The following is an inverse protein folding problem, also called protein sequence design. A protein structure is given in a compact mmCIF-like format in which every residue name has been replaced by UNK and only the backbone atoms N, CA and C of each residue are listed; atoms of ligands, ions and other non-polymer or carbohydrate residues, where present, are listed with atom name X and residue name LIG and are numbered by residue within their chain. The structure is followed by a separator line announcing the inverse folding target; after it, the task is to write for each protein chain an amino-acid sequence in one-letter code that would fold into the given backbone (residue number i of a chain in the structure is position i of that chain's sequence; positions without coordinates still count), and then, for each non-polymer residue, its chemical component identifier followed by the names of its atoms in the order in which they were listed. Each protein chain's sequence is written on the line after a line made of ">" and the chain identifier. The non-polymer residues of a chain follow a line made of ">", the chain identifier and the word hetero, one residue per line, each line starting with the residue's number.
data_IF_543819993013
#
_entry.id   IF_543819993013
#
_cell.length_a   1.000
_cell.length_b   1.000
_cell.length_c   1.000
_cell.angle_alpha   90.00
_cell.angle_beta   90.00
_cell.angle_gamma   90.00
#
_symmetry.space_group_name_H-M   'P 1'
#
loop_
_entity.id
_entity.type
_entity.pdbx_description
1 polymer ?
#
# COMPACT_ATOMS: atom_id res chain seq x y z
N UNK A 1 5.59 25.48 -2.88
CA UNK A 1 4.84 24.13 -2.41
C UNK A 1 3.65 23.59 -3.84
N UNK A 2 4.44 24.10 -4.83
CA UNK A 2 2.86 23.60 -5.41
C UNK A 2 3.98 22.90 -7.50
N UNK A 3 5.06 23.02 -7.19
CA UNK A 3 5.69 22.36 -8.07
C UNK A 3 5.64 20.70 -8.24
N UNK A 4 5.65 19.73 -7.18
CA UNK A 4 5.64 18.61 -7.11
C UNK A 4 4.26 17.84 -7.80
N UNK A 5 3.61 18.42 -7.10
CA UNK A 5 2.12 18.29 -7.84
C UNK A 5 1.56 18.03 -8.76
N UNK A 6 2.23 19.24 -10.05
CA UNK A 6 2.10 19.72 -11.34
C UNK A 6 2.74 18.66 -12.14
N UNK A 7 3.95 17.93 -11.69
CA UNK A 7 5.02 17.12 -12.42
C UNK A 7 4.42 15.68 -12.62
N UNK A 8 3.65 15.30 -11.22
CA UNK A 8 2.74 14.17 -11.29
C UNK A 8 1.68 14.36 -12.22
N UNK A 9 1.14 15.38 -12.58
CA UNK A 9 0.33 15.41 -13.63
C UNK A 9 0.44 15.50 -15.44
N UNK A 10 2.01 16.28 -15.33
CA UNK A 10 2.22 15.95 -16.84
C UNK A 10 2.63 14.72 -17.22
N UNK A 11 2.75 14.14 -16.26
CA UNK A 11 3.83 12.45 -16.80
C UNK A 11 2.28 11.17 -16.98
N UNK A 12 1.37 11.83 -16.53
CA UNK A 12 -0.37 11.36 -17.25
C UNK A 12 -0.56 11.78 -18.30
N UNK A 13 -0.04 12.69 -19.06
CA UNK A 13 -0.19 13.25 -20.60
C UNK A 13 0.34 12.52 -21.84
N UNK A 14 2.04 11.75 -21.55
CA UNK A 14 2.47 11.66 -22.77
C UNK A 14 2.91 9.65 -23.17
N UNK A 15 1.71 8.95 -22.61
CA UNK A 15 1.56 7.65 -22.24
C UNK A 15 2.46 7.11 -22.58
N UNK A 16 3.58 7.14 -21.29
CA UNK A 16 4.88 6.48 -21.47
C UNK A 16 4.77 5.88 -19.88
N UNK A 17 4.26 6.13 -19.10
CA UNK A 17 3.78 5.46 -17.53
C UNK A 17 2.80 4.43 -17.78
N UNK A 18 3.31 3.56 -17.27
CA UNK A 18 2.43 1.70 -17.28
C UNK A 18 1.95 2.57 -15.92
N UNK A 19 0.48 2.53 -16.22
CA UNK A 19 -0.44 2.70 -15.45
C UNK A 19 -1.16 1.81 -14.32
N UNK A 20 0.15 1.78 -13.62
CA UNK A 20 0.01 0.67 -12.22
C UNK A 20 -0.88 1.08 -11.44
N UNK A 21 -2.38 0.59 -12.07
CA UNK A 21 -3.38 0.29 -11.40
C UNK A 21 -3.14 0.05 -9.75
N UNK A 22 -3.54 0.43 -8.42
CA UNK A 22 -3.67 -0.32 -7.46
C UNK A 22 -3.69 -1.65 -7.30
N UNK A 23 -4.63 -1.59 -8.30
CA UNK A 23 -5.01 -3.38 -8.08
C UNK A 23 -3.55 -4.38 -8.60
N UNK A 24 -2.32 -3.71 -9.73
CA UNK A 24 -1.59 -4.55 -10.41
C UNK A 24 -0.42 -4.49 -8.99
N UNK A 25 0.03 -3.53 -8.23
CA UNK A 25 0.68 -2.87 -7.29
C UNK A 25 0.68 -3.86 -6.33
N UNK A 26 -0.63 -3.98 -5.54
CA UNK A 26 -1.39 -5.27 -4.31
C UNK A 26 -0.78 -6.84 -5.44
N UNK A 27 -1.09 -6.75 -6.51
CA UNK A 27 -0.83 -8.13 -6.79
C UNK A 27 0.90 -8.69 -7.07
N UNK A 28 1.65 -7.43 -7.33
CA UNK A 28 2.47 -7.46 -7.22
C UNK A 28 3.23 -7.86 -5.80
N UNK A 29 2.79 -6.87 -4.86
CA UNK A 29 3.15 -6.71 -3.67
C UNK A 29 3.04 -7.77 -2.86
N UNK A 30 1.59 -9.17 -3.30
CA UNK A 30 1.01 -10.27 -2.43
C UNK A 30 1.91 -11.19 -3.53
N UNK A 31 2.63 -11.36 -4.22
CA UNK A 31 4.02 -12.00 -5.15
C UNK A 31 5.07 -12.27 -4.43
N UNK A 32 5.31 -11.05 -4.11
CA UNK A 32 6.80 -10.29 -3.36
C UNK A 32 6.54 -11.08 -1.91
N UNK A 33 5.30 -11.20 -1.05
CA UNK A 33 5.02 -11.95 0.08
C UNK A 33 5.61 -13.11 0.07
N UNK A 34 4.99 -13.87 -0.98
CA UNK A 34 4.91 -14.96 -1.37
C UNK A 34 6.51 -15.52 -1.34
N UNK A 35 7.11 -14.74 -1.98
CA UNK A 35 8.54 -15.10 -2.33
C UNK A 35 9.35 -15.01 -1.54
N UNK A 36 8.78 -14.00 -0.29
CA UNK A 36 9.70 -13.55 0.68
C UNK A 36 10.47 -12.67 0.73
N UNK A 37 10.30 -11.40 -0.44
CA UNK A 37 10.71 -10.46 -0.40
C UNK A 37 9.83 -9.35 0.08
N UNK A 38 10.01 -9.34 1.68
CA UNK A 38 8.94 -8.42 2.14
C UNK A 38 9.16 -6.91 2.42
N UNK A 39 10.77 -6.39 2.02
CA UNK A 39 11.14 -5.11 1.79
C UNK A 39 10.57 -4.53 0.31
N UNK A 40 10.48 -5.65 -1.01
CA UNK A 40 10.03 -4.88 -2.24
C UNK A 40 8.52 -4.65 -1.80
N UNK A 41 7.57 -6.16 -1.26
CA UNK A 41 6.36 -5.80 -1.40
C UNK A 41 5.63 -4.71 0.02
N UNK A 42 6.58 -4.12 0.88
CA UNK A 42 6.49 -2.72 1.40
C UNK A 42 6.31 -1.92 0.15
N UNK A 43 7.12 -1.38 -0.74
CA UNK A 43 7.14 -0.38 -1.75
C UNK A 43 6.14 -0.76 -2.29
N UNK A 44 5.48 -1.53 -2.93
CA UNK A 44 4.85 -1.82 -3.79
C UNK A 44 3.58 -0.90 -3.00
N UNK A 45 3.42 -1.80 -1.81
CA UNK A 45 1.97 -1.17 -1.28
C UNK A 45 2.10 0.00 -0.18
N UNK A 46 2.98 0.41 -0.05
CA UNK A 46 3.33 2.28 0.00
C UNK A 46 2.93 3.05 -1.57
N UNK A 47 3.44 2.49 -2.40
CA UNK A 47 2.93 2.91 -3.91
C UNK A 47 1.69 3.07 -3.99
N UNK A 48 0.71 1.42 -3.72
CA UNK A 48 -0.37 1.59 -3.79
C UNK A 48 -1.16 2.70 -2.89
N UNK A 49 -0.77 2.78 -1.31
CA UNK A 49 -1.45 3.85 -1.03
C UNK A 49 -1.17 5.32 -1.10
N UNK A 50 0.04 5.57 -1.97
CA UNK A 50 -0.31 6.81 -2.10
C UNK A 50 -1.34 6.68 -3.65
N UNK A 51 -1.74 6.04 -4.02
CA UNK A 51 -3.20 6.06 -5.35
C UNK A 51 -4.41 5.99 -4.65
N UNK A 52 -4.59 4.96 -3.15
CA UNK A 52 -5.76 4.71 -2.77
C UNK A 52 -5.31 4.85 -1.34
N UNK A 53 -5.26 5.63 -0.62
CA UNK A 53 -5.29 5.88 0.67
C UNK A 53 -6.29 5.56 1.64
N UNK A 54 -7.57 5.23 0.90
CA UNK A 54 -8.83 4.94 1.86
C UNK A 54 -9.10 3.02 1.73
N UNK A 55 -8.22 2.54 1.04
CA UNK A 55 -8.51 1.36 1.31
C UNK A 55 -7.49 0.58 2.27
N UNK A 56 -8.44 -0.15 3.07
CA UNK A 56 -8.43 -0.63 4.16
C UNK A 56 -7.28 -1.92 3.92
N UNK A 57 -7.64 -2.42 2.95
CA UNK A 57 -6.88 -3.80 2.51
C UNK A 57 -4.79 -3.54 1.99
N UNK A 58 -5.42 -2.31 1.61
CA UNK A 58 -3.19 -2.10 1.62
C UNK A 58 -2.88 -1.80 3.13
N UNK A 59 -3.39 -0.88 3.95
CA UNK A 59 -2.73 -0.70 5.35
C UNK A 59 -2.74 -2.53 5.46
N UNK A 60 -3.86 -3.56 5.31
CA UNK A 60 -3.40 -4.74 6.44
C UNK A 60 -2.32 -5.54 6.05
N UNK A 61 -2.28 -5.21 4.38
CA UNK A 61 -1.19 -6.16 3.58
C UNK A 61 0.16 -5.34 3.95
N UNK A 62 0.34 -4.12 3.78
CA UNK A 62 1.39 -3.57 4.47
C UNK A 62 1.75 -3.56 6.01
N UNK A 63 0.50 -4.30 6.81
CA UNK A 63 0.80 -4.56 8.45
C UNK A 63 1.51 -5.98 8.51
N UNK A 64 1.12 -6.88 7.23
CA UNK A 64 1.40 -8.38 6.68
C UNK A 64 2.88 -8.34 6.82
N UNK A 65 3.65 -7.71 5.39
CA UNK A 65 4.91 -7.15 5.24
C UNK A 65 5.63 -6.74 6.75
N UNK A 66 5.13 -5.73 7.60
CA UNK A 66 6.23 -5.43 8.35
C UNK A 66 6.44 -6.74 9.57
N UNK A 67 5.02 -7.32 9.64
CA UNK A 67 5.19 -8.42 10.73
C UNK A 67 6.32 -9.52 10.59
N UNK A 68 6.01 -9.84 8.76
CA UNK A 68 7.24 -10.30 8.39
C UNK A 68 8.74 -10.02 8.20
N UNK A 69 8.72 -8.98 8.23
CA UNK A 69 10.33 -8.21 8.98
C UNK A 69 10.65 -7.79 10.38
N UNK A 70 9.77 -8.67 11.08
CA UNK A 70 9.99 -8.74 12.67
C UNK A 70 9.33 -7.35 12.75
N UNK A 71 9.11 -6.02 12.02
CA UNK A 71 8.65 -4.60 12.83
C UNK A 71 7.04 -4.61 13.17
N UNK A 72 7.20 -5.24 14.05
CA UNK A 72 6.00 -5.26 15.12
C UNK A 72 4.57 -4.41 15.73
N UNK A 73 5.87 -3.10 15.72
CA UNK A 73 5.13 -2.00 16.55
C UNK A 73 4.13 -1.09 15.22
N UNK A 74 5.08 -1.06 14.25
CA UNK A 74 4.50 -0.47 12.67
C UNK A 74 3.71 -1.65 11.97
N UNK A 75 3.65 -2.92 12.45
CA UNK A 75 2.63 -3.44 11.64
C UNK A 75 1.20 -3.87 12.66
N UNK A 76 1.28 -3.23 13.49
CA UNK A 76 0.29 -2.98 14.58
C UNK A 76 -0.28 -1.26 14.24
N UNK A 77 0.28 -0.21 14.19
CA UNK A 77 -0.08 0.57 13.99
C UNK A 77 -0.93 0.79 12.17
N UNK A 78 0.02 -0.12 11.39
CA UNK A 78 -0.60 -0.60 9.92
C UNK A 78 -2.24 -0.99 10.03
N UNK A 79 -2.64 -2.18 10.93
CA UNK A 79 -3.25 -2.66 11.14
C UNK A 79 -4.63 -2.04 11.94
N UNK A 80 -4.44 -0.90 12.98
CA UNK A 80 -5.40 0.66 13.61
C UNK A 80 -5.97 1.33 12.60
N UNK A 81 -4.66 1.71 11.53
CA UNK A 81 -4.93 2.44 10.41
C UNK A 81 -5.92 1.56 9.44
N UNK A 82 -6.29 0.45 9.08
CA UNK A 82 -7.00 -0.03 8.53
C UNK A 82 -8.53 -0.20 8.74
N UNK A 83 -8.21 -0.74 10.39
CA UNK A 83 -9.18 -0.34 11.09
C UNK A 83 -10.31 0.42 11.11
N UNK A 84 -9.72 1.84 11.59
CA UNK A 84 -9.66 3.44 10.96
C UNK A 84 -10.62 3.62 10.09
N UNK A 85 -10.23 3.05 8.94
CA UNK A 85 -10.89 3.76 7.48
C UNK A 85 -12.08 2.42 7.76
N UNK A 86 -12.17 1.39 7.84
CA UNK A 86 -13.12 0.53 7.50
C UNK A 86 -13.38 -0.55 9.15
N UNK A 87 -14.31 0.61 10.21
CA UNK A 87 -14.41 -0.31 11.07
C UNK A 87 -15.07 -1.24 11.82
N UNK A 88 -16.02 -1.93 9.99
CA UNK A 88 -16.27 -3.31 10.15
C UNK A 88 -15.83 -4.71 10.33
N UNK A 89 -14.29 -4.45 9.97
CA UNK A 89 -13.43 -5.67 11.57
C UNK A 89 -13.35 -5.90 12.43
N UNK A 90 -13.71 -4.98 13.07
CA UNK A 90 -13.71 -4.09 14.14
C UNK A 90 -14.57 -5.21 15.65
N UNK A 91 -15.29 -5.61 14.71
CA UNK A 91 -16.72 -6.52 14.88
C UNK A 91 -16.97 -7.83 15.08
N UNK A 92 -15.77 -8.10 14.65
CA UNK A 92 -16.05 -10.00 14.48
C UNK A 92 -15.37 -10.20 16.00
N UNK A 93 -16.20 -10.62 17.17
CA UNK A 93 -16.21 -10.95 18.28
C UNK A 93 -17.48 -11.45 18.49
#
# INVERSE_FOLDING_TARGET
>A
MYKICHLVKICKLFGIFNLESTNTLIALGKSQLETGNFNDALSSFEQAILLDQNNPDLWNLKGIALRSLGRYDEAIDCFNKSLEIDPRDKNSS
#
